data_IF_150913445779
#
_entry.id   IF_150913445779
#
_cell.length_a   1.000
_cell.length_b   1.000
_cell.length_c   1.000
_cell.angle_alpha   90.00
_cell.angle_beta   90.00
_cell.angle_gamma   90.00
#
_symmetry.space_group_name_H-M   'P 1'
#
loop_
_entity.id
_entity.type
_entity.pdbx_description
1 polymer ?
#
# COMPACT_ATOMS: atom_id res chain seq x y z
N UNK A 1 -10.26 -7.92 -14.03
CA UNK A 1 -8.76 -7.42 -13.66
C UNK A 1 -7.81 -8.22 -12.62
N UNK A 2 -7.23 -8.79 -12.82
CA UNK A 2 -6.79 -9.90 -11.34
C UNK A 2 -5.16 -8.75 -10.52
N UNK A 3 -5.27 -9.01 -9.38
CA UNK A 3 -4.36 -8.19 -8.74
C UNK A 3 -3.05 -8.78 -8.97
N UNK A 4 -3.17 -10.32 -8.84
CA UNK A 4 -1.91 -11.30 -9.44
C UNK A 4 -0.96 -11.14 -10.52
N UNK A 5 -1.50 -9.93 -11.66
CA UNK A 5 -1.05 -9.49 -12.80
C UNK A 5 -0.13 -8.34 -12.26
N UNK A 6 0.11 -7.70 -11.28
CA UNK A 6 0.76 -6.42 -11.58
C UNK A 6 1.70 -7.14 -9.77
N UNK A 7 2.83 -6.96 -10.11
CA UNK A 7 3.96 -7.33 -9.54
C UNK A 7 4.00 -6.92 -7.64
N UNK A 8 3.71 -5.44 -8.10
CA UNK A 8 4.15 -4.69 -7.07
C UNK A 8 3.19 -5.17 -5.72
N UNK A 9 1.93 -5.72 -6.25
CA UNK A 9 0.73 -5.24 -5.41
C UNK A 9 1.07 -7.00 -4.92
N UNK A 10 1.66 -8.14 -6.16
CA UNK A 10 1.79 -9.58 -5.41
C UNK A 10 2.84 -10.00 -4.29
N UNK A 11 3.89 -8.84 -4.19
CA UNK A 11 5.13 -8.31 -3.31
C UNK A 11 4.22 -7.86 -2.09
N UNK A 12 4.19 -8.33 -1.27
CA UNK A 12 3.00 -7.93 0.04
C UNK A 12 4.75 -6.72 0.64
N UNK A 13 5.62 -6.89 0.46
CA UNK A 13 6.85 -6.00 1.34
C UNK A 13 6.80 -4.57 0.46
N UNK A 14 6.64 -5.05 -1.05
CA UNK A 14 6.49 -3.61 -1.89
C UNK A 14 5.08 -3.02 -1.42
N UNK A 15 3.87 -3.69 -1.71
CA UNK A 15 2.26 -3.24 -1.10
C UNK A 15 2.88 -2.79 0.25
N UNK A 16 2.89 -3.10 1.16
CA UNK A 16 3.44 -2.43 2.38
C UNK A 16 3.91 -1.31 2.48
N UNK A 17 5.24 -1.45 2.07
CA UNK A 17 5.90 0.17 1.79
C UNK A 17 5.20 1.08 1.14
N UNK A 18 4.40 1.09 0.34
CA UNK A 18 3.53 1.84 -0.67
C UNK A 18 2.65 2.53 0.64
N UNK A 19 1.86 1.24 1.40
CA UNK A 19 0.75 1.82 2.50
C UNK A 19 1.60 2.76 3.07
N UNK A 20 2.64 2.33 3.73
CA UNK A 20 3.21 2.63 4.99
C UNK A 20 4.17 4.06 4.73
N UNK A 21 4.23 4.22 2.90
CA UNK A 21 5.16 5.77 2.59
C UNK A 21 3.90 6.70 2.68
N UNK A 22 2.75 6.52 2.83
CA UNK A 22 1.30 7.55 2.54
C UNK A 22 0.21 7.04 1.79
N UNK A 23 0.79 6.82 0.55
CA UNK A 23 -0.14 6.48 -0.39
C UNK A 23 -1.22 5.77 0.06
N UNK A 24 -2.39 6.41 -0.19
CA UNK A 24 -3.82 6.05 -0.74
C UNK A 24 -3.93 5.05 -1.81
N UNK A 25 -5.11 3.98 -1.50
CA UNK A 25 -6.09 2.82 -2.33
C UNK A 25 -5.61 3.44 -3.53
N UNK A 26 -6.46 4.70 -3.91
CA UNK A 26 -6.67 5.13 -4.96
C UNK A 26 -5.04 5.61 -5.87
N UNK A 27 -4.17 6.35 -5.36
CA UNK A 27 -2.57 6.32 -5.82
C UNK A 27 -2.06 5.34 -6.01
N UNK A 28 -2.36 4.21 -5.00
CA UNK A 28 -1.82 2.76 -5.61
C UNK A 28 -2.08 2.38 -6.90
N UNK A 29 -4.04 2.76 -6.58
CA UNK A 29 -4.61 1.99 -7.79
C UNK A 29 -3.92 2.44 -9.44
N UNK A 30 -3.81 4.07 -9.26
CA UNK A 30 -3.07 4.73 -10.27
C UNK A 30 -2.21 4.67 -10.96
N UNK A 31 -0.87 4.44 -10.15
CA UNK A 31 0.59 4.15 -10.31
C UNK A 31 0.61 2.50 -11.18
N UNK A 32 -0.09 1.68 -10.49
CA UNK A 32 -0.41 0.50 -10.92
C UNK A 32 -1.39 -0.28 -12.41
N UNK A 33 -1.65 1.25 -12.99
CA UNK A 33 -2.60 1.12 -13.94
C UNK A 33 -4.18 0.34 -13.66
N UNK A 34 -4.30 0.31 -12.34
CA UNK A 34 -5.23 -0.63 -11.88
C UNK A 34 -6.19 -0.01 -10.93
N UNK A 35 -7.54 -1.08 -11.12
CA UNK A 35 -8.65 -0.98 -10.13
C UNK A 35 -8.35 -0.76 -8.53
N UNK A 36 -9.07 0.18 -7.48
CA UNK A 36 -8.78 0.18 -6.19
C UNK A 36 -9.50 -1.27 -5.80
N UNK A 37 -10.42 -1.94 -7.14
CA UNK A 37 -10.90 -2.66 -6.28
C UNK A 37 -9.85 -4.31 -5.78
N UNK A 38 -8.88 -4.18 -6.79
CA UNK A 38 -7.57 -4.80 -7.43
C UNK A 38 -6.48 -5.02 -6.39
N UNK A 39 -6.13 -3.09 -6.03
CA UNK A 39 -5.67 -3.06 -4.52
C UNK A 39 -6.16 -3.41 -3.19
N UNK A 40 -7.47 -3.37 -3.26
CA UNK A 40 -7.86 -3.82 -1.85
C UNK A 40 -8.24 -5.44 -1.73
N UNK A 41 -7.90 -5.99 -2.79
CA UNK A 41 -8.16 -7.70 -3.42
C UNK A 41 -6.75 -8.02 -2.53
N UNK A 42 -5.58 -7.65 -2.90
CA UNK A 42 -4.26 -7.75 -3.16
C UNK A 42 -3.88 -7.88 -0.96
N UNK A 43 -4.38 -6.26 -0.47
CA UNK A 43 -4.48 -6.30 0.43
C UNK A 43 -5.17 -7.16 1.71
N UNK A 44 -6.39 -7.72 1.27
CA UNK A 44 -6.70 -8.67 1.76
C UNK A 44 -5.73 -10.30 2.29
N UNK A 45 -5.67 -10.09 0.63
CA UNK A 45 -4.81 -11.68 0.35
C UNK A 45 -3.46 -11.28 1.27
N UNK A 46 -3.29 -10.58 1.86
CA UNK A 46 -1.69 -9.82 2.10
C UNK A 46 -1.60 -9.43 3.75
N UNK A 47 -3.16 -9.41 3.83
CA UNK A 47 -3.62 -9.03 5.46
C UNK A 47 -2.90 -8.20 5.80
N UNK A 48 -3.38 -6.88 4.78
CA UNK A 48 -2.33 -5.36 5.12
C UNK A 48 -3.84 -4.78 5.49
N UNK A 49 -3.12 -3.18 6.67
CA UNK A 49 -4.07 -2.49 6.70
C UNK A 49 -3.62 -1.08 6.45
N UNK A 50 -4.22 -0.41 6.07
CA UNK A 50 -3.64 1.14 5.83
C UNK A 50 -3.60 1.71 7.41
N UNK A 51 -2.47 1.92 7.66
CA UNK A 51 -2.22 3.07 9.08
C UNK A 51 -3.12 4.15 9.23
N UNK A 52 -3.91 3.72 10.32
CA UNK A 52 -4.91 4.75 10.58
C UNK A 52 -4.01 6.22 10.95
N UNK A 53 -3.07 6.24 11.36
CA UNK A 53 -1.84 7.55 11.61
C UNK A 53 -0.93 7.52 10.38
N UNK A 54 -1.15 8.38 9.29
CA UNK A 54 0.33 8.21 8.57
C UNK A 54 1.44 9.37 8.97
N UNK A 55 2.27 8.86 9.96
CA UNK A 55 3.30 9.67 10.55
C UNK A 55 4.48 10.09 9.86
N UNK A 56 4.39 11.43 9.30
CA UNK A 56 5.63 11.59 8.23
C UNK A 56 6.69 11.40 8.54
N UNK A 57 7.26 10.86 7.86
CA UNK A 57 9.18 10.54 7.81
C UNK A 57 9.82 11.49 9.21
N UNK A 58 9.25 12.59 9.03
CA UNK A 58 10.06 13.95 10.15
C UNK A 58 9.58 13.30 11.49
N UNK A 59 8.32 12.79 11.33
CA UNK A 59 7.64 12.41 12.94
C UNK A 59 8.46 11.23 12.86
N UNK A 60 8.41 10.04 12.54
CA UNK A 60 9.10 8.99 12.28
C UNK A 60 10.64 8.93 13.34
N UNK A 61 11.67 10.21 12.79
CA UNK A 61 12.68 10.37 13.21
C UNK A 61 12.10 10.98 14.78
N UNK A 62 11.53 11.42 15.10
CA UNK A 62 11.28 12.26 16.20
C UNK A 62 11.09 10.87 16.98
N UNK A 63 9.95 9.91 16.99
CA UNK A 63 9.59 8.64 17.69
C UNK A 63 10.62 7.96 17.58
N UNK A 64 11.98 8.03 17.25
CA UNK A 64 12.65 6.45 16.73
C UNK A 64 12.26 5.29 16.07
N UNK A 65 11.35 5.16 15.64
CA UNK A 65 10.87 4.48 14.76
C UNK A 65 11.20 3.96 13.18
#
# INVERSE_FOLDING_TARGET
MVWHDHPDLCDRKVLKRQLFSGMTVEEIALRNGCTRGTVRAAMHHHRLRRPLVQVSEKEREILRL
#
